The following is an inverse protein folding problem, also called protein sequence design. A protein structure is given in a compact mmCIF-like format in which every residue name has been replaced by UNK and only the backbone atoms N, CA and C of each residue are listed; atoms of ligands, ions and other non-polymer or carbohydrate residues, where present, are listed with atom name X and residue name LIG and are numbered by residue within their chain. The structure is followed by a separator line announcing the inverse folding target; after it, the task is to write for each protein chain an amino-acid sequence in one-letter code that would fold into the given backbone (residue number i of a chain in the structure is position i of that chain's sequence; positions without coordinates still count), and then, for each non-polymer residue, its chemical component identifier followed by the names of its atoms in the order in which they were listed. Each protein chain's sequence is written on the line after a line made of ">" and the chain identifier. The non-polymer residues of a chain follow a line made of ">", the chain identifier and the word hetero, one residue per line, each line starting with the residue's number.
data_IF_372569045765
#
_entry.id   IF_372569045765
#
_cell.length_a   1.000
_cell.length_b   1.000
_cell.length_c   1.000
_cell.angle_alpha   90.00
_cell.angle_beta   90.00
_cell.angle_gamma   90.00
#
_symmetry.space_group_name_H-M   'P 1'
#
loop_
_entity.id
_entity.type
_entity.pdbx_description
1 polymer ?
#
# COMPACT_ATOMS: atom_id res chain seq x y z
N UNK A 1 -62.04 39.40 -41.48
CA UNK A 1 -61.27 40.17 -40.23
C UNK A 1 -60.08 38.73 -39.74
N UNK A 2 -58.92 38.40 -40.28
CA UNK A 2 -57.95 37.51 -39.60
C UNK A 2 -57.39 38.39 -38.52
N UNK A 3 -57.31 38.07 -37.18
CA UNK A 3 -56.04 38.78 -36.21
C UNK A 3 -55.43 37.62 -35.87
N UNK A 4 -53.89 38.12 -36.16
CA UNK A 4 -52.85 37.10 -36.34
C UNK A 4 -51.87 37.84 -35.31
N UNK A 5 -51.76 36.78 -34.05
CA UNK A 5 -50.93 37.05 -32.58
C UNK A 5 -49.53 36.56 -32.85
N UNK A 6 -48.64 37.55 -33.07
CA UNK A 6 -47.26 36.90 -32.77
C UNK A 6 -46.74 36.18 -31.43
N UNK A 7 -46.55 35.11 -31.92
CA UNK A 7 -45.89 34.07 -30.39
C UNK A 7 -44.73 34.61 -30.08
N UNK A 8 -44.59 35.28 -28.92
CA UNK A 8 -43.33 35.20 -28.50
C UNK A 8 -43.01 34.30 -27.63
N UNK A 9 -41.50 33.18 -28.00
CA UNK A 9 -40.85 32.36 -27.54
C UNK A 9 -39.74 32.97 -26.53
N UNK A 10 -40.08 32.80 -25.09
CA UNK A 10 -39.08 33.35 -24.37
C UNK A 10 -38.06 31.86 -24.26
N UNK A 11 -37.06 32.11 -24.78
CA UNK A 11 -36.10 30.85 -24.21
C UNK A 11 -35.24 31.14 -23.42
N UNK A 12 -35.99 30.51 -22.25
CA UNK A 12 -34.61 30.16 -20.76
C UNK A 12 -33.57 29.54 -20.59
N UNK A 13 -32.41 30.82 -20.64
CA UNK A 13 -30.87 30.06 -20.82
C UNK A 13 -30.77 29.46 -19.82
N UNK A 14 -31.29 27.98 -19.62
CA UNK A 14 -30.09 27.39 -17.80
C UNK A 14 -28.63 27.61 -18.07
N UNK A 15 -28.12 28.03 -17.52
CA UNK A 15 -26.99 28.36 -17.06
C UNK A 15 -26.65 27.03 -16.13
N UNK A 16 -26.15 25.86 -16.27
CA UNK A 16 -25.67 25.17 -15.58
C UNK A 16 -24.17 25.58 -15.04
N UNK A 17 -24.13 25.94 -13.80
CA UNK A 17 -23.42 25.88 -12.45
C UNK A 17 -22.51 24.50 -12.78
N UNK A 18 -21.49 23.88 -13.28
CA UNK A 18 -20.74 22.56 -13.20
C UNK A 18 -20.17 23.14 -11.86
N UNK A 19 -20.74 22.20 -11.08
CA UNK A 19 -19.44 22.49 -9.67
C UNK A 19 -18.63 21.62 -9.88
N UNK A 20 -17.48 21.88 -10.34
CA UNK A 20 -16.10 20.93 -10.02
C UNK A 20 -15.71 20.66 -8.10
N UNK A 21 -16.45 19.51 -7.62
CA UNK A 21 -16.19 19.08 -6.56
C UNK A 21 -14.76 19.22 -6.52
N UNK A 22 -13.75 19.61 -5.58
CA UNK A 22 -12.20 18.89 -5.74
C UNK A 22 -12.59 17.28 -5.11
N UNK A 23 -12.54 16.48 -6.06
CA UNK A 23 -12.30 15.08 -5.46
C UNK A 23 -10.89 14.46 -4.87
N UNK A 24 -10.59 15.11 -3.84
CA UNK A 24 -9.29 14.44 -3.19
C UNK A 24 -9.71 13.04 -2.66
N UNK A 25 -9.98 12.55 -3.62
CA UNK A 25 -9.84 10.76 -3.22
C UNK A 25 -8.48 10.82 -3.69
N UNK A 26 -7.77 10.41 -2.59
CA UNK A 26 -6.43 9.59 -2.10
C UNK A 26 -6.54 8.14 -2.90
N UNK A 27 -6.60 7.84 -4.19
CA UNK A 27 -6.53 6.86 -4.65
C UNK A 27 -5.49 5.75 -3.89
N UNK A 28 -6.32 4.87 -3.73
CA UNK A 28 -5.64 3.11 -3.58
C UNK A 28 -4.93 2.98 -4.98
N UNK A 29 -3.80 2.54 -5.06
CA UNK A 29 -3.22 2.14 -6.23
C UNK A 29 -2.42 0.40 -6.15
N UNK A 30 -3.05 -0.03 -6.57
CA UNK A 30 -2.28 -2.19 -6.63
C UNK A 30 -1.58 -1.95 -7.71
N UNK A 31 -0.60 -1.13 -8.70
CA UNK A 31 -0.02 -1.04 -9.61
C UNK A 31 1.35 -1.37 -8.64
N UNK A 32 1.78 -2.58 -9.39
CA UNK A 32 3.43 -2.86 -9.15
C UNK A 32 4.18 -1.68 -9.37
N UNK A 33 4.37 -1.42 -10.17
CA UNK A 33 5.27 -0.17 -10.46
C UNK A 33 5.39 0.90 -9.46
N UNK A 34 4.27 0.97 -8.43
CA UNK A 34 4.81 2.32 -7.38
C UNK A 34 5.34 1.84 -6.25
N UNK A 35 5.60 0.62 -6.27
CA UNK A 35 6.28 -0.43 -5.02
C UNK A 35 7.75 -0.82 -5.03
N UNK A 36 8.26 -1.23 -6.68
CA UNK A 36 9.33 -1.29 -6.99
C UNK A 36 10.59 -0.23 -6.78
N UNK A 37 11.48 -1.22 -6.46
CA UNK A 37 12.91 -0.62 -6.53
C UNK A 37 13.37 1.00 -5.71
N UNK A 38 12.56 0.75 -4.26
CA UNK A 38 12.37 1.78 -3.23
C UNK A 38 12.32 0.60 -1.76
N UNK A 39 13.22 1.17 -0.93
CA UNK A 39 13.21 0.73 0.05
C UNK A 39 11.91 1.09 1.18
N UNK A 40 11.13 0.30 1.67
CA UNK A 40 10.04 0.17 2.34
C UNK A 40 10.52 0.19 3.89
N UNK A 41 10.77 0.79 4.79
CA UNK A 41 9.97 1.04 6.71
C UNK A 41 9.40 0.86 7.12
N UNK A 42 8.83 -0.77 7.48
CA UNK A 42 8.10 -1.29 8.16
C UNK A 42 7.69 -0.45 9.62
N UNK A 43 6.31 0.40 9.61
CA UNK A 43 5.92 0.77 10.61
C UNK A 43 5.25 0.48 11.87
N UNK A 44 4.23 -0.77 11.09
CA UNK A 44 3.33 -0.80 12.33
C UNK A 44 2.07 -2.49 11.47
N UNK A 45 2.24 -2.93 12.70
CA UNK A 45 0.97 -4.34 12.14
C UNK A 45 -0.20 -4.51 13.29
N UNK A 46 -1.20 -4.40 12.50
CA UNK A 46 -2.60 -4.25 12.66
C UNK A 46 -3.38 -5.63 12.75
N UNK A 47 -3.55 -6.38 13.89
CA UNK A 47 -4.14 -7.76 13.00
C UNK A 47 -6.03 -7.74 14.32
N UNK A 48 -6.74 -8.17 14.43
CA UNK A 48 -7.60 -8.42 15.43
C UNK A 48 -7.64 -8.51 16.70
N UNK A 49 -6.34 -9.18 17.04
CA UNK A 49 -5.70 -9.49 18.51
C UNK A 49 -4.37 -8.61 18.80
N UNK A 50 -3.81 -8.43 18.17
CA UNK A 50 -2.49 -7.09 18.08
C UNK A 50 -2.19 -6.37 17.12
N UNK A 51 -1.47 -5.01 18.22
CA UNK A 51 -0.88 -4.28 17.38
C UNK A 51 0.53 -3.89 17.66
N UNK A 52 1.10 -4.11 16.83
CA UNK A 52 2.84 -4.07 16.96
C UNK A 52 3.02 -2.73 16.31
N UNK A 53 3.71 -1.46 16.94
CA UNK A 53 4.36 -0.76 16.23
C UNK A 53 5.77 -0.59 16.73
N UNK A 54 5.98 -0.23 15.57
CA UNK A 54 7.62 0.12 15.24
C UNK A 54 8.65 0.98 15.40
N UNK A 55 9.52 0.95 16.61
CA UNK A 55 10.17 1.83 17.01
C UNK A 55 11.16 2.65 16.04
N UNK A 56 11.87 1.78 15.40
CA UNK A 56 12.90 1.79 14.79
C UNK A 56 12.83 1.33 13.47
N UNK A 57 11.73 1.79 12.58
CA UNK A 57 11.64 1.34 11.11
C UNK A 57 12.32 1.17 10.45
N UNK A 58 13.78 1.85 10.61
CA UNK A 58 15.06 1.62 9.63
C UNK A 58 15.41 0.29 9.99
N UNK A 59 15.28 -0.39 11.11
CA UNK A 59 16.04 -1.60 11.51
C UNK A 59 15.28 -2.64 10.47
N UNK A 60 13.82 -2.41 9.93
CA UNK A 60 13.04 -3.54 9.55
C UNK A 60 12.17 -2.71 7.87
N UNK A 61 13.10 -3.53 7.14
CA UNK A 61 13.00 -2.94 5.69
C UNK A 61 12.57 -3.94 4.33
N UNK A 62 12.28 -3.56 3.87
CA UNK A 62 12.23 -4.49 1.92
C UNK A 62 12.34 -3.71 1.07
N UNK A 63 13.03 -4.40 -0.06
CA UNK A 63 12.90 -3.70 -1.41
C UNK A 63 12.83 -4.76 -2.15
N UNK A 64 11.47 -4.44 -3.20
CA UNK A 64 11.48 -5.52 -4.29
C UNK A 64 12.01 -4.83 -5.31
N UNK A 65 12.79 -5.75 -6.01
CA UNK A 65 13.37 -5.47 -7.70
C UNK A 65 12.20 -5.86 -8.46
N UNK A 66 12.62 -5.27 -9.68
CA UNK A 66 12.21 -5.67 -11.17
C UNK A 66 12.36 -7.11 -11.58
N UNK A 67 13.07 -7.95 -11.02
CA UNK A 67 13.51 -9.03 -11.22
C UNK A 67 12.88 -9.79 -10.39
N UNK A 68 11.56 -9.65 -9.59
CA UNK A 68 11.19 -10.68 -8.59
C UNK A 68 11.84 -11.04 -7.71
N UNK A 69 12.60 -10.21 -6.80
CA UNK A 69 13.54 -10.19 -5.95
C UNK A 69 13.19 -9.37 -4.99
N UNK A 70 12.88 -10.13 -3.27
CA UNK A 70 12.60 -9.36 -2.14
C UNK A 70 13.70 -9.12 -1.59
N UNK A 71 14.52 -8.18 -1.14
CA UNK A 71 15.71 -7.84 -0.39
C UNK A 71 15.23 -7.64 0.95
N UNK A 72 15.56 -8.07 2.23
CA UNK A 72 15.22 -7.50 3.43
C UNK A 72 16.24 -7.27 4.73
N UNK A 73 15.58 -6.35 5.90
CA UNK A 73 16.58 -6.14 6.82
C UNK A 73 15.79 -6.57 7.88
N UNK A 74 15.91 -7.45 8.72
CA UNK A 74 15.38 -8.17 9.73
C UNK A 74 16.15 -7.73 11.14
N UNK A 75 15.82 -6.36 11.58
CA UNK A 75 16.89 -5.88 12.49
C UNK A 75 18.49 -5.81 12.82
N UNK A 76 18.82 -6.80 12.66
CA UNK A 76 20.46 -6.71 13.00
C UNK A 76 20.55 -8.03 11.79
N UNK A 77 19.46 -8.82 11.48
CA UNK A 77 20.03 -9.54 10.20
C UNK A 77 19.69 -9.37 8.99
N UNK A 78 19.84 -9.93 7.83
CA UNK A 78 19.72 -9.78 6.44
C UNK A 78 19.62 -10.69 5.77
N UNK A 79 18.66 -10.70 4.79
CA UNK A 79 18.12 -11.50 4.10
C UNK A 79 17.31 -11.20 2.87
N UNK A 80 15.97 -12.15 2.09
CA UNK A 80 15.04 -11.87 1.20
C UNK A 80 14.65 -13.35 0.43
N UNK A 81 14.24 -13.53 -0.66
CA UNK A 81 13.42 -14.10 -1.64
C UNK A 81 12.82 -13.80 -3.05
N UNK A 82 11.94 -14.70 -3.10
CA UNK A 82 11.04 -14.35 -4.55
C UNK A 82 9.96 -13.76 -3.72
N UNK A 83 9.74 -12.83 -4.39
CA UNK A 83 8.24 -12.58 -4.18
C UNK A 83 7.57 -12.82 -6.17
N UNK A 84 6.24 -12.74 -6.30
CA UNK A 84 5.25 -12.50 -7.46
C UNK A 84 4.14 -11.58 -6.93
N UNK A 85 3.74 -11.03 -8.29
CA UNK A 85 2.54 -9.84 -7.87
C UNK A 85 1.45 -10.23 -9.10
N UNK A 86 0.88 -10.73 -9.03
CA UNK A 86 -0.46 -11.03 -10.12
C UNK A 86 -1.66 -10.36 -9.56
N UNK A 87 -2.29 -9.41 -10.56
CA UNK A 87 -3.76 -9.23 -10.22
C UNK A 87 -3.96 -8.29 -8.86
N UNK A 88 -2.87 -7.95 -8.61
CA UNK A 88 -3.04 -6.60 -7.18
C UNK A 88 -2.81 -7.78 -6.03
N UNK A 89 -2.91 -9.43 -6.07
CA UNK A 89 -2.10 -10.29 -5.35
C UNK A 89 -0.10 -9.67 -5.30
N UNK A 90 0.11 -9.91 -3.93
CA UNK A 90 1.33 -9.91 -3.51
C UNK A 90 1.81 -11.35 -2.76
N UNK A 91 2.40 -12.12 -3.24
CA UNK A 91 3.21 -13.47 -2.09
C UNK A 91 4.40 -13.27 -2.22
N UNK A 92 5.21 -13.38 -0.96
CA UNK A 92 6.69 -13.96 -0.64
C UNK A 92 6.66 -15.17 -0.98
N UNK A 93 7.93 -15.94 -1.51
CA UNK A 93 8.18 -17.15 -0.84
C UNK A 93 9.02 -17.55 -0.19
N UNK A 94 9.64 -18.39 0.16
CA UNK A 94 10.31 -18.17 1.63
C UNK A 94 11.63 -17.49 1.70
N UNK A 95 11.58 -16.91 2.55
CA UNK A 95 12.67 -15.84 3.02
C UNK A 95 13.30 -16.47 3.50
N UNK A 96 14.55 -16.28 3.45
CA UNK A 96 15.90 -16.72 4.39
C UNK A 96 16.63 -15.48 4.72
N UNK A 97 17.25 -15.40 5.89
CA UNK A 97 17.88 -14.88 6.49
C UNK A 97 18.83 -15.03 7.39
N UNK A 98 19.94 -14.16 7.86
CA UNK A 98 21.12 -14.74 8.69
C UNK A 98 20.55 -14.86 9.73
N UNK A 99 21.27 -15.35 10.84
CA UNK A 99 20.76 -15.64 12.25
C UNK A 99 21.96 -15.16 13.48
N UNK A 100 22.36 -14.53 13.18
CA UNK A 100 22.93 -13.23 14.26
C UNK A 100 21.93 -12.88 15.39
N UNK A 101 22.82 -12.94 16.54
CA UNK A 101 22.03 -13.09 17.64
C UNK A 101 21.58 -10.83 17.75
N UNK A 102 20.02 -10.84 17.77
CA UNK A 102 19.85 -9.48 17.46
C UNK A 102 19.80 -9.13 18.95
N UNK A 103 19.59 -7.80 19.56
CA UNK A 103 18.95 -7.33 21.12
C UNK A 103 17.33 -7.80 21.59
N UNK A 104 17.49 -7.89 22.47
CA UNK A 104 16.49 -8.76 23.02
C UNK A 104 14.90 -7.77 22.91
N UNK A 105 14.90 -7.06 22.21
CA UNK A 105 13.59 -6.05 21.96
C UNK A 105 13.64 -6.08 20.19
N UNK A 106 14.02 -7.26 19.91
CA UNK A 106 13.67 -7.53 18.29
C UNK A 106 12.56 -7.70 18.09
N UNK A 107 12.13 -7.24 16.94
CA UNK A 107 10.66 -7.41 15.76
C UNK A 107 11.20 -8.77 14.50
N UNK A 108 12.69 -9.26 14.68
CA UNK A 108 12.55 -10.07 13.17
C UNK A 108 11.62 -10.98 13.00
N UNK A 109 11.49 -11.92 14.50
CA UNK A 109 10.44 -12.95 14.35
C UNK A 109 9.01 -12.37 13.84
N UNK A 110 8.01 -11.45 14.53
CA UNK A 110 6.98 -11.15 14.21
C UNK A 110 6.92 -10.36 12.42
N UNK A 111 8.21 -9.90 12.63
CA UNK A 111 8.33 -9.06 10.67
C UNK A 111 8.30 -10.24 9.82
N UNK A 112 9.40 -11.27 9.88
CA UNK A 112 9.61 -12.45 8.99
C UNK A 112 7.99 -13.27 9.33
N UNK A 113 7.14 -13.56 9.96
CA UNK A 113 6.58 -14.43 9.60
C UNK A 113 5.27 -14.06 9.31
N UNK A 114 4.96 -12.49 9.44
CA UNK A 114 3.87 -11.27 8.86
C UNK A 114 4.19 -11.37 7.40
N UNK A 115 5.37 -11.20 7.15
CA UNK A 115 6.02 -10.84 5.60
C UNK A 115 5.25 -12.13 5.21
N UNK A 116 6.01 -13.19 5.28
CA UNK A 116 5.51 -15.14 4.64
C UNK A 116 3.95 -14.81 4.75
N UNK A 117 3.68 -14.18 4.93
CA UNK A 117 1.73 -14.59 5.19
C UNK A 117 0.57 -13.11 4.10
N UNK A 118 1.38 -12.74 3.36
CA UNK A 118 1.01 -11.05 2.75
C UNK A 118 0.41 -11.64 1.10
N UNK A 119 -0.75 -11.47 1.29
CA UNK A 119 -1.72 -12.09 -0.11
C UNK A 119 -1.65 -10.73 -1.01
N UNK A 120 -1.98 -9.56 -0.25
CA UNK A 120 -2.06 -8.82 -1.51
C UNK A 120 -1.38 -7.36 -0.82
N UNK A 121 -1.52 -6.07 -1.65
CA UNK A 121 -0.94 -5.13 -1.38
C UNK A 121 -2.09 -3.98 -1.77
N UNK A 122 -1.69 -2.42 -1.60
CA UNK A 122 -1.40 -1.58 -2.48
C UNK A 122 -1.01 -0.12 -1.71
N UNK A 123 -0.79 0.66 -2.44
CA UNK A 123 -0.27 2.19 -2.08
C UNK A 123 -1.33 3.31 -1.97
N UNK A 124 -1.37 3.58 -0.71
CA UNK A 124 -2.27 4.68 -0.34
C UNK A 124 -1.58 6.28 0.32
N UNK A 125 -1.72 7.12 -0.01
CA UNK A 125 -0.81 8.25 0.54
C UNK A 125 0.68 8.40 0.77
N UNK A 126 1.13 7.42 -0.55
CA UNK A 126 2.60 7.50 -0.47
C UNK A 126 3.31 6.11 0.94
N UNK A 127 2.30 5.32 1.07
CA UNK A 127 2.53 4.40 1.86
C UNK A 127 2.12 2.93 1.55
N UNK A 128 3.15 2.00 1.66
CA UNK A 128 2.67 0.93 1.18
C UNK A 128 2.14 0.11 2.30
N UNK A 129 0.89 -0.79 1.97
CA UNK A 129 0.21 -1.41 2.70
C UNK A 129 0.12 -2.98 2.00
N UNK A 130 0.43 -3.90 3.27
CA UNK A 130 0.77 -5.19 2.66
C UNK A 130 -0.63 -5.85 3.75
N UNK A 131 -0.95 -6.72 3.01
CA UNK A 131 -2.68 -7.25 3.83
C UNK A 131 -2.30 -8.88 4.01
N UNK A 132 -2.73 -8.92 5.17
CA UNK A 132 -2.50 -10.54 5.22
C UNK A 132 -3.94 -11.20 4.86
N UNK A 133 -3.82 -12.55 4.49
CA UNK A 133 -4.92 -13.00 4.01
C UNK A 133 -6.27 -13.20 4.85
N UNK A 134 -7.52 -13.74 4.45
CA UNK A 134 -8.67 -13.33 5.19
C UNK A 134 -9.12 -12.32 6.09
N UNK A 135 -8.91 -11.23 5.91
CA UNK A 135 -8.82 -9.53 6.39
C UNK A 135 -8.28 -10.02 7.65
N UNK A 136 -7.41 -11.09 8.21
CA UNK A 136 -6.44 -11.08 9.36
C UNK A 136 -5.47 -9.71 9.48
N UNK A 137 -4.90 -9.28 9.29
CA UNK A 137 -4.66 -7.67 9.10
C UNK A 137 -3.79 -7.29 8.36
N UNK A 138 -3.21 -6.00 8.30
CA UNK A 138 -2.25 -4.85 8.17
C UNK A 138 -1.08 -4.57 7.72
N UNK A 139 -0.41 -4.72 7.19
CA UNK A 139 1.32 -4.42 7.56
C UNK A 139 1.76 -2.74 6.90
N UNK A 140 1.77 -1.74 7.28
CA UNK A 140 1.85 -0.63 6.75
C UNK A 140 3.32 -0.30 7.06
N UNK A 141 3.88 0.36 6.03
CA UNK A 141 5.09 0.47 5.48
C UNK A 141 5.11 1.96 5.08
N UNK A 142 5.94 2.68 5.43
CA UNK A 142 6.43 4.34 4.28
C UNK A 142 7.98 3.86 3.81
N UNK A 143 7.81 4.97 3.04
CA UNK A 143 9.32 4.97 1.89
C UNK A 143 10.16 5.70 2.79
N UNK A 144 11.54 4.80 2.50
CA UNK A 144 12.94 5.46 3.41
C UNK A 144 13.22 7.21 2.43
N UNK A 145 13.71 7.48 3.44
CA UNK A 145 13.97 9.01 3.06
C UNK A 145 15.27 8.81 1.70
#
# INVERSE_FOLDING_TARGET
>A
MRSIFPFVMFGILMIGCAANAPSGQHARSSDPQTILNKTWQWELTITPVEKIDVPNPERYTILLTAEGKVQARFDCNRGGGNYEISEGKLSFGPLMSTRMACPPDTLDAPFMRDLQRVASFFVENGNLYLELPFDSGTMKFRSAP
#
